data_IF_446181407323
#
_entry.id   IF_446181407323
#
_cell.length_a   1.000
_cell.length_b   1.000
_cell.length_c   1.000
_cell.angle_alpha   90.00
_cell.angle_beta   90.00
_cell.angle_gamma   90.00
#
_symmetry.space_group_name_H-M   'P 1'
#
loop_
_entity.id
_entity.type
_entity.pdbx_description
1 polymer ?
#
# COMPACT_ATOMS: atom_id res chain seq x y z
N UNK A 1 3.49 30.06 -17.55
CA UNK A 1 3.65 30.09 -16.19
C UNK A 1 3.31 28.36 -16.30
N UNK A 2 4.35 27.71 -15.76
CA UNK A 2 4.77 26.00 -15.34
C UNK A 2 3.98 26.30 -13.84
N UNK A 3 2.50 25.66 -13.78
CA UNK A 3 2.43 25.50 -12.33
C UNK A 3 3.83 24.65 -11.62
N UNK A 4 4.15 25.50 -10.73
CA UNK A 4 4.80 24.88 -10.09
C UNK A 4 4.58 24.07 -8.77
N UNK A 5 3.27 24.10 -8.73
CA UNK A 5 2.49 23.11 -7.58
C UNK A 5 2.13 21.83 -7.06
N UNK A 6 3.35 20.81 -7.70
CA UNK A 6 3.41 19.26 -8.24
C UNK A 6 2.94 18.88 -6.52
N UNK A 7 1.58 18.23 -7.11
CA UNK A 7 0.62 17.42 -5.99
C UNK A 7 1.18 16.19 -5.67
N UNK A 8 1.63 15.48 -4.80
CA UNK A 8 1.58 13.92 -4.17
C UNK A 8 0.40 13.86 -3.33
N UNK A 9 -0.42 12.57 -4.15
CA UNK A 9 -1.21 11.80 -3.02
C UNK A 9 -0.97 10.52 -2.58
N UNK A 10 -1.20 10.32 -1.63
CA UNK A 10 -0.92 8.70 -0.89
C UNK A 10 -2.14 8.06 -0.51
N UNK A 11 -1.97 6.95 -0.91
CA UNK A 11 -3.30 5.48 -0.46
C UNK A 11 -2.71 4.66 -0.08
N UNK A 12 -3.12 4.06 1.13
CA UNK A 12 -2.72 2.83 1.87
C UNK A 12 -4.06 1.66 2.29
N UNK A 13 -4.07 0.20 1.98
CA UNK A 13 -5.36 -0.13 2.65
C UNK A 13 -4.28 -1.61 2.99
N UNK A 14 -5.56 -2.27 3.89
CA UNK A 14 -5.24 -3.35 4.86
C UNK A 14 -6.00 -4.27 4.99
N UNK A 15 -5.84 -5.46 4.39
CA UNK A 15 -6.90 -6.45 4.17
C UNK A 15 -6.53 -7.27 5.48
N UNK A 16 -7.37 -8.19 6.12
CA UNK A 16 -7.49 -8.62 7.22
C UNK A 16 -8.22 -9.81 6.62
N UNK A 17 -7.95 -10.72 6.22
CA UNK A 17 -8.57 -12.16 5.45
C UNK A 17 -8.69 -13.15 6.51
N UNK A 18 -9.84 -13.53 6.80
CA UNK A 18 -10.16 -14.21 8.45
C UNK A 18 -10.33 -15.48 7.70
N UNK A 19 -8.90 -15.82 6.83
CA UNK A 19 -8.77 -17.61 6.10
C UNK A 19 -8.18 -18.05 7.38
N UNK A 20 -8.02 -19.04 8.13
CA UNK A 20 -7.96 -19.65 9.11
C UNK A 20 -6.17 -20.46 8.80
N UNK A 21 -6.60 -21.07 7.33
CA UNK A 21 -5.47 -21.69 6.91
C UNK A 21 -4.02 -21.18 6.77
N UNK A 22 -4.18 -19.80 6.09
CA UNK A 22 -3.21 -18.89 5.46
C UNK A 22 -2.40 -17.83 6.47
N UNK A 23 -3.48 -17.29 7.05
CA UNK A 23 -3.60 -15.81 7.73
C UNK A 23 -2.61 -14.67 7.52
N UNK A 24 -3.15 -14.59 6.27
CA UNK A 24 -1.83 -13.48 5.46
C UNK A 24 -2.82 -12.25 5.06
N UNK A 25 -2.65 -11.01 5.64
CA UNK A 25 -2.98 -9.75 5.69
C UNK A 25 -2.10 -9.41 4.61
N UNK A 26 -2.96 -8.39 4.19
CA UNK A 26 -2.46 -7.87 2.61
C UNK A 26 -2.02 -6.14 3.44
N UNK A 27 -0.91 -5.52 2.75
CA UNK A 27 -1.06 -4.64 3.36
C UNK A 27 -0.47 -3.55 1.90
N UNK A 28 -1.58 -2.83 1.28
CA UNK A 28 -0.89 -2.46 0.08
C UNK A 28 -1.04 -0.37 -0.01
N UNK A 29 0.00 0.13 -0.37
CA UNK A 29 0.29 1.17 -1.00
C UNK A 29 0.50 1.87 -2.43
N UNK A 30 -0.53 2.91 -2.78
CA UNK A 30 0.53 3.51 -3.69
C UNK A 30 0.31 5.39 -3.30
N UNK A 31 1.49 5.71 -4.04
CA UNK A 31 1.80 7.20 -4.29
C UNK A 31 1.69 7.68 -5.72
N UNK A 32 1.03 9.00 -5.97
CA UNK A 32 0.64 9.38 -7.03
C UNK A 32 1.34 10.92 -7.10
N UNK A 33 1.91 10.82 -7.84
CA UNK A 33 2.45 12.59 -8.66
C UNK A 33 1.24 13.33 -9.95
N UNK A 34 1.31 14.07 -9.60
CA UNK A 34 0.07 14.58 -10.83
C UNK A 34 -1.10 13.44 -11.46
N UNK A 35 -1.87 13.04 -10.15
CA UNK A 35 -2.56 12.05 -11.04
C UNK A 35 -1.91 10.49 -11.76
N UNK A 36 -0.24 10.38 -11.60
CA UNK A 36 0.30 9.48 -11.90
C UNK A 36 0.76 8.95 -10.89
N UNK A 37 0.51 7.47 -11.02
CA UNK A 37 1.19 6.02 -9.91
C UNK A 37 2.56 6.63 -9.99
N UNK A 38 3.59 6.84 -9.27
CA UNK A 38 5.00 6.97 -9.02
C UNK A 38 5.74 5.76 -8.32
N UNK A 39 4.90 5.33 -7.37
CA UNK A 39 5.75 3.87 -6.73
C UNK A 39 4.19 3.60 -6.00
N UNK A 40 4.11 1.82 -5.54
CA UNK A 40 3.20 1.39 -4.89
C UNK A 40 3.96 -0.09 -4.59
N UNK A 41 3.40 -0.76 -3.61
CA UNK A 41 3.85 -1.60 -3.02
C UNK A 41 2.22 -2.93 -2.72
N UNK A 42 2.08 -3.94 -3.34
CA UNK A 42 1.24 -4.48 -2.60
C UNK A 42 2.21 -6.43 -1.72
N UNK A 43 2.13 -6.09 -0.85
CA UNK A 43 3.10 -7.18 0.68
C UNK A 43 2.32 -8.04 1.21
N UNK A 44 1.80 -9.07 0.98
CA UNK A 44 1.27 -10.20 2.01
C UNK A 44 2.32 -10.27 3.30
N UNK A 45 1.65 -9.48 4.53
CA UNK A 45 2.28 -9.71 5.89
C UNK A 45 2.58 -10.93 6.35
N UNK A 46 3.98 -11.10 6.34
CA UNK A 46 4.97 -12.58 7.22
C UNK A 46 4.49 -12.52 8.25
N UNK A 47 4.06 -13.84 8.86
CA UNK A 47 3.36 -14.38 10.16
C UNK A 47 4.64 -13.90 11.37
N UNK A 48 4.43 -12.65 12.30
CA UNK A 48 5.65 -12.74 12.95
C UNK A 48 5.31 -13.91 13.93
N UNK A 49 5.91 -15.18 13.85
CA UNK A 49 5.75 -16.43 14.90
C UNK A 49 6.99 -16.01 15.91
N UNK A 50 6.57 -15.31 16.93
CA UNK A 50 7.68 -14.84 17.81
C UNK A 50 7.32 -16.22 18.49
N UNK A 51 8.46 -17.64 18.74
CA UNK A 51 8.58 -18.07 19.69
C UNK A 51 10.33 -18.21 20.02
#
# INVERSE_FOLDING_TARGET
>A
MLDCNTKLVGYSEADFSNDEIIRRSTHVYVFLLEKSPITWKSQIQRNVNTL
#
